data_IF_941699708277
#
_entry.id   IF_941699708277
#
_cell.length_a   1.000
_cell.length_b   1.000
_cell.length_c   1.000
_cell.angle_alpha   90.00
_cell.angle_beta   90.00
_cell.angle_gamma   90.00
#
_symmetry.space_group_name_H-M   'P 1'
#
loop_
_entity.id
_entity.type
_entity.pdbx_description
1 polymer ?
#
# COMPACT_ATOMS: atom_id res chain seq x y z
N UNK A 1 -19.59 48.13 -50.96
CA UNK A 1 -20.00 46.67 -51.45
C UNK A 1 -19.03 45.95 -50.82
N UNK A 2 -20.06 45.63 -49.30
CA UNK A 2 -20.32 44.38 -49.60
C UNK A 2 -19.75 43.33 -48.94
N UNK A 3 -19.16 42.70 -48.17
CA UNK A 3 -19.50 41.57 -46.94
C UNK A 3 -18.92 40.38 -47.71
N UNK A 4 -17.60 39.52 -47.08
CA UNK A 4 -18.37 38.30 -46.31
C UNK A 4 -17.24 37.95 -45.62
N UNK A 5 -17.00 37.86 -44.52
CA UNK A 5 -16.15 36.66 -43.89
C UNK A 5 -17.53 35.79 -42.89
N UNK A 6 -17.24 34.35 -43.43
CA UNK A 6 -17.97 33.31 -42.51
C UNK A 6 -17.37 33.53 -41.21
N UNK A 7 -18.61 33.44 -40.38
CA UNK A 7 -18.55 33.09 -38.72
C UNK A 7 -18.74 32.09 -38.69
N UNK A 8 -18.34 30.47 -38.26
CA UNK A 8 -18.57 29.54 -37.60
C UNK A 8 -19.22 29.56 -36.71
N UNK A 9 -20.26 29.03 -35.92
CA UNK A 9 -20.97 28.77 -34.86
C UNK A 9 -20.89 27.75 -34.59
N UNK A 10 -19.95 27.41 -33.17
CA UNK A 10 -20.14 25.92 -32.44
C UNK A 10 -21.23 26.45 -31.20
N UNK A 11 -22.31 26.31 -30.88
CA UNK A 11 -23.23 26.10 -30.16
C UNK A 11 -22.80 25.32 -29.22
N UNK A 12 -22.61 25.59 -27.73
CA UNK A 12 -22.03 25.05 -26.54
C UNK A 12 -23.32 24.95 -25.97
N UNK A 13 -24.38 23.98 -25.31
CA UNK A 13 -25.53 23.90 -24.32
C UNK A 13 -24.80 24.38 -22.86
N UNK A 14 -26.19 25.19 -22.25
CA UNK A 14 -25.91 25.85 -21.25
C UNK A 14 -26.45 24.47 -19.78
N UNK A 15 -25.71 24.41 -18.84
CA UNK A 15 -26.04 23.96 -17.24
C UNK A 15 -24.76 24.79 -16.70
N UNK A 16 -24.96 25.34 -15.93
CA UNK A 16 -25.48 25.75 -15.21
C UNK A 16 -24.93 25.83 -13.50
N UNK A 17 -24.05 26.55 -13.58
CA UNK A 17 -23.66 27.25 -11.45
C UNK A 17 -22.99 28.72 -12.17
N UNK A 18 -22.97 29.58 -11.53
CA UNK A 18 -22.15 30.48 -11.38
C UNK A 18 -21.19 30.26 -10.88
N UNK A 19 -19.88 30.25 -11.15
CA UNK A 19 -18.64 30.79 -11.18
C UNK A 19 -18.29 32.06 -10.69
N UNK A 20 -18.53 33.00 -9.68
CA UNK A 20 -18.04 34.31 -9.40
C UNK A 20 -16.33 34.20 -9.52
N UNK A 21 -15.92 34.73 -10.47
CA UNK A 21 -14.47 35.01 -11.15
C UNK A 21 -14.32 36.30 -10.24
N UNK A 22 -13.50 36.70 -9.17
CA UNK A 22 -12.85 38.14 -9.18
C UNK A 22 -11.82 37.82 -9.88
N UNK A 23 -12.08 38.73 -10.96
CA UNK A 23 -10.40 39.02 -11.86
C UNK A 23 -10.01 40.36 -11.11
N UNK A 24 -9.21 40.45 -10.56
CA UNK A 24 -8.18 41.90 -10.09
C UNK A 24 -7.53 42.18 -10.92
N UNK A 25 -7.95 43.58 -11.62
CA UNK A 25 -7.56 44.20 -13.02
C UNK A 25 -6.37 45.46 -12.60
N UNK A 26 -5.29 44.95 -12.58
CA UNK A 26 -4.23 46.07 -11.52
C UNK A 26 -4.45 47.16 -12.83
N UNK A 27 -4.38 48.22 -12.74
CA UNK A 27 -4.51 49.76 -13.11
C UNK A 27 -3.13 49.94 -13.15
N UNK A 28 -1.86 50.29 -13.56
CA UNK A 28 -0.36 51.14 -13.58
C UNK A 28 -0.99 52.41 -14.02
N UNK A 29 -1.01 53.18 -13.40
CA UNK A 29 -0.40 54.87 -13.44
C UNK A 29 -0.52 55.43 -12.13
N UNK A 30 0.86 55.85 -11.38
CA UNK A 30 0.80 56.59 -10.73
C UNK A 30 1.04 56.62 -9.42
N UNK A 31 2.98 56.27 -8.85
CA UNK A 31 3.90 57.12 -8.31
C UNK A 31 2.95 56.68 -6.82
N UNK A 32 3.77 55.59 -5.71
CA UNK A 32 4.26 56.23 -4.55
C UNK A 32 5.38 54.95 -3.77
N UNK A 33 6.73 55.26 -3.40
CA UNK A 33 7.37 53.96 -2.68
C UNK A 33 6.88 52.64 -2.90
N UNK A 34 7.82 51.76 -3.34
CA UNK A 34 8.20 50.49 -3.05
C UNK A 34 7.82 49.75 -1.72
N UNK A 35 6.72 49.81 -1.22
CA UNK A 35 6.26 48.71 0.15
C UNK A 35 6.47 47.32 -0.39
N UNK A 36 7.43 46.26 -0.36
CA UNK A 36 7.74 45.27 -0.71
C UNK A 36 6.29 45.10 0.18
N UNK A 37 4.93 44.32 0.22
CA UNK A 37 4.54 43.85 1.04
C UNK A 37 5.22 42.47 1.43
N UNK A 38 6.27 42.19 2.29
CA UNK A 38 6.17 40.95 2.54
C UNK A 38 5.06 40.17 3.24
N UNK A 39 3.91 39.29 2.97
CA UNK A 39 3.13 38.39 3.14
C UNK A 39 4.23 37.82 4.44
N UNK A 40 4.16 38.33 5.40
CA UNK A 40 4.64 37.49 6.92
C UNK A 40 3.76 36.39 6.58
N UNK A 41 4.09 35.07 6.14
CA UNK A 41 3.80 33.70 6.64
C UNK A 41 3.53 34.04 8.34
N UNK A 42 1.73 34.17 8.26
CA UNK A 42 1.19 33.81 10.11
C UNK A 42 1.63 32.43 10.13
N UNK A 43 2.61 32.34 11.31
CA UNK A 43 3.16 31.48 11.52
C UNK A 43 2.03 31.07 12.84
N UNK A 44 0.80 29.85 12.49
CA UNK A 44 0.38 29.42 13.99
C UNK A 44 1.01 28.88 14.58
N UNK A 45 0.91 29.69 16.05
CA UNK A 45 1.34 28.45 17.21
C UNK A 45 1.13 27.38 17.10
N UNK A 46 1.91 26.06 17.62
CA UNK A 46 2.20 24.70 17.85
C UNK A 46 1.03 24.43 18.32
N UNK A 47 0.23 23.13 17.88
CA UNK A 47 -0.67 22.47 18.54
C UNK A 47 -0.62 21.24 19.01
N UNK A 48 -1.47 20.44 19.30
CA UNK A 48 -1.81 18.76 19.16
C UNK A 48 -1.65 18.21 17.91
N UNK A 49 -0.89 17.08 18.02
CA UNK A 49 -0.86 16.91 16.28
C UNK A 49 0.27 17.29 15.64
N UNK A 50 0.87 18.16 15.97
CA UNK A 50 1.65 19.30 14.79
C UNK A 50 3.15 18.25 14.76
N UNK A 51 3.63 16.98 15.40
CA UNK A 51 4.26 16.88 15.62
C UNK A 51 3.84 15.34 16.03
N UNK A 52 4.36 14.34 15.75
CA UNK A 52 4.44 13.08 15.96
C UNK A 52 5.20 11.99 16.56
N UNK A 53 5.27 11.06 17.69
CA UNK A 53 6.82 10.21 18.05
C UNK A 53 6.75 9.16 17.01
N UNK A 54 7.88 8.91 16.41
CA UNK A 54 8.17 7.60 15.63
C UNK A 54 8.64 6.38 16.07
N UNK A 55 9.65 6.59 16.82
CA UNK A 55 10.69 6.13 17.62
C UNK A 55 10.33 6.34 19.67
N UNK A 56 10.61 4.82 19.68
CA UNK A 56 11.53 5.19 21.32
C UNK A 56 12.00 4.10 21.84
N UNK A 57 13.29 4.31 22.38
CA UNK A 57 14.00 3.40 22.92
C UNK A 57 14.59 3.81 24.27
N UNK A 58 14.42 3.24 25.59
CA UNK A 58 14.63 2.62 26.65
C UNK A 58 15.74 1.91 27.07
N UNK A 59 16.07 1.41 25.84
CA UNK A 59 17.74 0.58 26.44
C UNK A 59 18.56 0.99 25.62
N UNK A 60 20.04 0.81 25.90
CA UNK A 60 21.32 0.84 25.55
C UNK A 60 20.94 2.55 25.03
N UNK A 61 21.63 2.69 23.93
CA UNK A 61 21.48 4.08 23.72
C UNK A 61 20.63 5.01 23.63
N UNK A 62 19.83 5.30 24.95
CA UNK A 62 18.44 5.80 25.10
C UNK A 62 17.62 7.21 24.19
N UNK A 63 16.84 7.29 23.32
CA UNK A 63 16.18 8.04 22.18
C UNK A 63 14.99 7.90 22.37
N UNK A 64 14.57 9.06 20.89
CA UNK A 64 13.30 8.90 20.26
C UNK A 64 13.51 9.51 19.23
N UNK A 65 12.55 9.68 18.13
CA UNK A 65 12.28 10.06 16.93
C UNK A 65 11.07 10.65 16.79
N UNK A 66 10.82 12.07 16.72
CA UNK A 66 9.11 12.36 15.75
C UNK A 66 9.28 12.74 14.40
N UNK A 67 8.43 12.94 13.95
CA UNK A 67 8.01 13.53 12.33
C UNK A 67 7.44 15.19 12.85
N UNK A 68 7.85 16.13 11.83
CA UNK A 68 7.18 17.21 11.80
C UNK A 68 5.77 17.21 11.21
N UNK A 69 4.52 17.27 11.27
CA UNK A 69 3.23 17.52 10.69
C UNK A 69 2.93 18.52 9.75
N UNK A 70 3.74 19.58 10.36
CA UNK A 70 3.12 21.50 9.58
C UNK A 70 5.08 21.51 9.60
N UNK A 71 5.32 23.06 9.11
CA UNK A 71 6.11 23.36 9.19
C UNK A 71 6.51 23.94 10.37
N UNK A 72 7.94 24.47 11.10
CA UNK A 72 8.34 24.85 11.98
C UNK A 72 9.30 25.47 11.63
N UNK A 73 8.97 26.90 11.79
CA UNK A 73 9.59 27.98 11.31
C UNK A 73 10.59 28.69 12.67
N UNK A 74 11.86 29.25 12.36
CA UNK A 74 12.45 29.77 13.87
C UNK A 74 11.67 31.04 13.94
N UNK A 75 10.55 31.55 13.17
CA UNK A 75 9.80 32.74 13.82
C UNK A 75 8.15 32.84 14.48
N UNK A 76 7.94 30.89 14.49
CA UNK A 76 7.23 30.62 15.28
C UNK A 76 7.45 31.36 16.70
N UNK A 77 6.47 31.61 17.51
CA UNK A 77 6.52 32.01 18.79
C UNK A 77 7.23 30.94 19.70
N UNK A 78 7.82 29.92 19.35
CA UNK A 78 8.23 28.55 19.95
C UNK A 78 9.58 28.61 19.47
N UNK A 79 10.41 28.86 20.04
CA UNK A 79 11.99 29.27 19.92
C UNK A 79 12.35 27.55 20.38
N UNK A 80 11.67 27.13 20.76
CA UNK A 80 11.79 25.60 21.88
C UNK A 80 10.32 24.76 22.04
N UNK A 81 10.86 23.84 21.39
CA UNK A 81 9.82 22.34 21.94
C UNK A 81 10.87 22.03 22.87
N UNK A 82 9.97 21.54 24.27
CA UNK A 82 10.00 21.18 25.45
C UNK A 82 9.66 19.42 25.49
N UNK A 83 10.13 18.57 25.86
CA UNK A 83 10.42 17.01 25.87
C UNK A 83 10.33 16.40 27.86
N UNK A 84 9.33 15.92 28.22
CA UNK A 84 9.08 15.88 29.49
C UNK A 84 9.42 14.43 30.17
N UNK A 85 9.78 13.58 30.33
CA UNK A 85 9.51 12.09 30.81
C UNK A 85 8.27 12.32 32.11
N UNK A 86 8.58 13.34 32.92
CA UNK A 86 7.40 13.62 33.86
C UNK A 86 5.60 13.84 33.47
N UNK A 87 5.41 12.41 34.32
CA UNK A 87 4.12 12.29 34.06
C UNK A 87 3.04 13.51 34.11
N UNK A 88 2.05 13.78 33.17
CA UNK A 88 0.97 14.36 33.90
C UNK A 88 -0.17 14.46 34.58
N UNK A 89 0.00 15.23 35.64
CA UNK A 89 -0.42 15.15 37.43
C UNK A 89 -1.66 16.23 36.97
N UNK A 90 -1.84 17.43 36.26
CA UNK A 90 -3.28 17.86 36.16
C UNK A 90 -3.12 19.30 37.69
N UNK A 91 -2.18 18.93 38.18
CA UNK A 91 -2.49 19.92 39.74
C UNK A 91 -1.39 21.00 39.52
N UNK A 92 -1.65 22.26 39.46
CA UNK A 92 -0.74 22.82 40.19
C UNK A 92 -0.45 23.25 41.73
N UNK A 93 -0.87 22.70 42.53
CA UNK A 93 -0.99 23.38 43.90
C UNK A 93 0.51 22.48 44.24
N UNK A 94 1.04 21.70 44.02
CA UNK A 94 2.98 20.97 44.50
C UNK A 94 3.95 22.36 44.36
N UNK A 95 4.36 21.84 42.90
CA UNK A 95 5.37 22.34 42.25
C UNK A 95 5.10 24.14 41.47
N UNK A 96 3.94 24.00 40.96
CA UNK A 96 3.59 25.36 40.10
C UNK A 96 3.60 24.66 38.67
N UNK A 97 3.51 23.36 38.44
CA UNK A 97 3.69 22.72 36.72
C UNK A 97 2.42 21.79 36.91
N UNK A 98 2.00 21.48 35.19
CA UNK A 98 1.19 19.96 34.97
C UNK A 98 1.65 19.00 35.22
N UNK A 99 2.86 18.84 35.18
CA UNK A 99 3.65 17.58 35.27
C UNK A 99 4.54 17.54 36.77
N UNK A 100 4.16 16.30 37.20
CA UNK A 100 5.28 15.67 38.20
C UNK A 100 6.12 16.10 38.60
N UNK A 101 6.54 16.22 39.54
CA UNK A 101 8.20 16.26 39.75
C UNK A 101 9.14 15.09 39.70
N UNK A 102 10.23 14.63 39.37
CA UNK A 102 11.25 13.75 39.78
C UNK A 102 12.07 13.37 38.69
N UNK A 103 12.07 14.12 37.89
CA UNK A 103 12.53 13.53 35.91
C UNK A 103 13.16 15.02 35.67
N UNK A 104 13.19 14.53 34.09
CA UNK A 104 14.13 15.23 33.34
C UNK A 104 12.90 16.30 32.11
N UNK A 105 13.74 17.43 31.70
CA UNK A 105 12.92 18.08 30.97
C UNK A 105 14.47 18.33 29.60
N UNK A 106 14.45 17.78 28.34
CA UNK A 106 14.84 18.21 27.57
C UNK A 106 14.58 19.48 26.68
N UNK A 107 15.14 20.68 26.28
CA UNK A 107 15.00 21.78 25.77
C UNK A 107 15.35 22.04 24.39
N UNK A 108 14.25 21.41 23.39
CA UNK A 108 15.29 21.46 22.03
C UNK A 108 14.90 22.57 21.11
N UNK A 109 15.74 23.63 20.71
CA UNK A 109 15.96 24.83 20.38
C UNK A 109 16.33 24.49 18.97
N UNK A 110 15.20 25.31 17.71
CA UNK A 110 15.16 25.86 16.62
C UNK A 110 15.78 26.30 15.85
N UNK A 111 17.05 26.17 15.39
CA UNK A 111 17.50 27.41 14.94
C UNK A 111 17.56 27.53 13.26
N UNK A 112 16.96 26.83 12.64
CA UNK A 112 16.60 27.04 11.02
C UNK A 112 15.25 25.98 10.81
N UNK A 113 14.30 26.77 10.03
CA UNK A 113 13.18 26.62 9.42
C UNK A 113 12.77 25.20 9.36
N UNK A 114 12.09 24.55 9.72
CA UNK A 114 11.64 22.70 9.59
C UNK A 114 10.65 22.34 8.68
N UNK A 115 10.68 22.17 7.56
CA UNK A 115 9.66 21.31 6.90
C UNK A 115 8.85 20.84 7.20
N UNK A 116 7.26 20.38 6.95
CA UNK A 116 6.76 19.69 7.38
C UNK A 116 6.98 18.08 6.67
N UNK A 117 6.89 17.08 6.93
CA UNK A 117 7.69 16.02 7.35
C UNK A 117 8.89 15.25 7.71
N UNK A 118 9.48 16.45 7.71
CA UNK A 118 10.80 16.45 8.32
C UNK A 118 11.35 15.31 9.77
N UNK A 119 11.71 14.31 9.62
CA UNK A 119 11.94 13.51 10.93
C UNK A 119 13.14 13.52 12.05
N UNK A 120 13.23 13.90 12.93
CA UNK A 120 14.21 14.51 13.76
C UNK A 120 14.86 12.96 14.65
N UNK A 121 15.99 12.70 14.37
CA UNK A 121 16.35 11.77 15.55
C UNK A 121 16.92 12.47 16.84
N UNK A 122 16.59 12.08 18.19
CA UNK A 122 17.05 12.41 19.63
C UNK A 122 17.65 10.88 19.83
N UNK A 123 19.16 11.54 20.62
CA UNK A 123 20.08 10.00 21.15
C UNK A 123 20.49 10.40 21.91
N UNK A 124 20.95 9.68 23.28
CA UNK A 124 21.64 9.55 24.04
C UNK A 124 21.14 10.81 25.01
N UNK A 125 19.83 10.28 25.21
CA UNK A 125 18.52 11.63 25.85
C UNK A 125 19.33 11.52 27.71
N UNK A 126 19.48 10.10 27.94
CA UNK A 126 19.64 9.81 29.18
C UNK A 126 21.21 10.42 29.58
N UNK A 127 22.30 10.87 28.69
CA UNK A 127 23.28 11.73 29.09
C UNK A 127 23.26 12.90 29.36
N UNK A 128 24.57 13.47 29.80
CA UNK A 128 24.97 14.93 30.04
C UNK A 128 24.42 15.64 28.37
N UNK A 129 24.68 14.53 27.66
CA UNK A 129 25.35 15.73 26.16
C UNK A 129 24.27 14.99 25.57
N UNK A 130 22.98 15.06 25.35
CA UNK A 130 21.89 14.98 24.33
C UNK A 130 22.34 15.36 23.01
N UNK A 131 21.82 14.77 21.37
CA UNK A 131 21.88 14.83 20.69
C UNK A 131 20.79 14.63 19.78
N UNK A 132 20.12 16.06 18.95
CA UNK A 132 19.68 15.64 17.58
C UNK A 132 20.50 16.14 16.57
N UNK A 133 19.58 15.23 15.70
CA UNK A 133 19.90 15.03 14.00
C UNK A 133 20.00 16.51 13.74
N UNK A 134 18.84 17.33 14.06
CA UNK A 134 18.83 18.58 13.46
C UNK A 134 18.29 19.64 15.09
N UNK A 135 19.04 20.69 14.84
CA UNK A 135 18.73 21.92 16.49
C UNK A 135 19.96 21.75 17.21
N UNK A 136 19.92 22.45 18.47
CA UNK A 136 20.29 22.54 19.66
C UNK A 136 19.58 21.89 20.80
N UNK A 137 20.16 21.53 21.84
CA UNK A 137 19.40 20.61 22.66
C UNK A 137 20.29 20.79 23.80
N UNK A 138 19.62 20.95 25.56
CA UNK A 138 20.07 21.13 26.39
C UNK A 138 19.26 20.21 27.20
N UNK A 139 19.58 19.96 28.67
CA UNK A 139 18.71 18.90 29.73
C UNK A 139 18.91 19.84 30.71
N UNK A 140 18.09 20.01 31.17
CA UNK A 140 17.40 20.08 33.34
C UNK A 140 16.80 18.98 33.63
N UNK A 141 17.38 18.38 34.89
CA UNK A 141 17.02 17.29 35.50
C UNK A 141 17.53 16.00 34.77
N UNK A 142 16.98 14.60 35.32
CA UNK A 142 17.16 13.87 34.42
C UNK A 142 16.15 13.11 33.67
N UNK A 143 16.33 13.03 32.51
CA UNK A 143 15.43 12.70 31.81
C UNK A 143 15.93 11.41 31.70
N UNK A 144 15.61 10.63 32.12
CA UNK A 144 15.93 8.63 31.70
C UNK A 144 14.76 7.65 31.36
N UNK A 145 14.34 7.91 30.08
CA UNK A 145 13.24 6.94 29.60
C UNK A 145 13.33 5.63 30.12
N UNK A 146 12.75 4.88 31.02
CA UNK A 146 12.26 3.57 32.00
C UNK A 146 12.04 2.48 30.85
N UNK A 147 12.55 1.49 30.98
CA UNK A 147 12.03 0.23 30.51
C UNK A 147 10.46 -0.01 30.87
N UNK A 148 9.98 0.81 31.53
CA UNK A 148 8.89 0.06 32.10
C UNK A 148 7.88 1.71 32.34
N UNK A 149 6.88 1.19 32.30
CA UNK A 149 5.40 2.68 32.82
C UNK A 149 6.10 3.74 32.23
N UNK A 150 6.58 4.18 31.30
CA UNK A 150 7.37 5.58 31.46
C UNK A 150 6.66 6.14 29.93
N UNK A 151 6.57 7.90 30.07
CA UNK A 151 5.90 8.56 28.88
C UNK A 151 6.65 9.51 28.81
N UNK A 152 6.99 9.81 27.09
CA UNK A 152 7.70 11.52 27.06
C UNK A 152 6.34 12.17 26.44
N UNK A 153 6.66 13.23 27.10
CA UNK A 153 5.47 14.09 26.21
C UNK A 153 6.41 15.10 25.97
N UNK A 154 5.91 15.63 24.38
CA UNK A 154 6.34 16.92 23.55
C UNK A 154 5.52 17.71 24.13
N UNK A 155 6.06 18.89 24.16
CA UNK A 155 5.43 20.42 24.34
C UNK A 155 6.06 21.59 24.13
N UNK A 156 5.21 23.13 24.12
CA UNK A 156 5.52 24.26 23.49
C UNK A 156 4.71 25.05 25.49
N UNK A 157 5.53 26.58 25.82
CA UNK A 157 4.93 27.25 26.21
C UNK A 157 5.98 26.95 27.94
N UNK A 158 5.30 27.44 28.93
CA UNK A 158 5.96 26.76 30.34
C UNK A 158 5.47 25.60 30.79
N UNK A 159 5.83 24.82 31.93
CA UNK A 159 5.39 23.83 32.86
C UNK A 159 3.63 24.62 33.45
N UNK A 160 3.86 25.60 34.13
CA UNK A 160 1.98 26.47 34.36
C UNK A 160 1.29 26.34 33.28
N UNK A 161 2.03 26.38 31.84
CA UNK A 161 0.50 26.85 31.22
C UNK A 161 1.42 26.12 29.81
N UNK A 162 1.55 24.40 29.87
CA UNK A 162 1.94 24.13 28.52
C UNK A 162 1.19 23.80 27.52
N UNK A 163 1.26 23.69 26.37
CA UNK A 163 0.93 22.98 25.37
C UNK A 163 1.11 22.04 24.33
N UNK A 164 0.96 20.79 25.11
CA UNK A 164 1.27 19.62 24.69
C UNK A 164 1.13 19.47 23.21
N UNK A 165 1.65 19.05 22.56
CA UNK A 165 1.53 18.53 21.41
C UNK A 165 1.39 16.74 20.69
N UNK A 166 2.14 16.17 21.54
CA UNK A 166 2.25 14.68 21.02
C UNK A 166 3.00 14.11 22.87
N UNK A 167 2.37 12.79 22.59
CA UNK A 167 3.13 11.85 23.70
C UNK A 167 3.50 10.58 22.95
N UNK A 168 4.67 9.88 23.61
CA UNK A 168 4.23 8.33 23.49
C UNK A 168 4.75 7.57 24.53
N UNK A 169 4.43 6.44 24.99
CA UNK A 169 5.02 5.25 26.00
C UNK A 169 5.17 4.66 25.74
N UNK A 170 5.72 3.61 26.28
CA UNK A 170 6.38 2.42 26.08
C UNK A 170 5.41 1.06 26.65
N UNK A 171 4.18 1.13 26.89
CA UNK A 171 3.37 0.53 27.17
C UNK A 171 3.19 0.37 28.83
N UNK A 172 2.62 -0.69 29.43
CA UNK A 172 2.10 -0.76 31.01
C UNK A 172 2.87 -2.48 31.24
N UNK A 173 3.15 -2.30 32.40
CA UNK A 173 3.41 -3.90 33.15
C UNK A 173 2.17 -2.97 34.91
N UNK A 174 1.23 -3.70 35.09
CA UNK A 174 0.38 -3.87 36.19
C UNK A 174 -0.69 -2.91 36.39
N UNK A 175 -1.57 -2.12 34.74
CA UNK A 175 -2.46 -1.61 35.03
C UNK A 175 -2.59 -0.16 35.15
N UNK A 176 -1.36 0.29 35.27
CA UNK A 176 -0.69 1.95 35.31
C UNK A 176 -0.81 2.37 34.21
N UNK A 177 -1.67 3.54 33.68
CA UNK A 177 -0.95 3.97 32.85
C UNK A 177 0.43 5.28 32.57
N UNK A 178 1.47 5.15 31.91
CA UNK A 178 2.52 5.87 32.42
C UNK A 178 2.27 7.45 31.75
N UNK A 179 1.38 7.42 30.76
CA UNK A 179 0.81 9.00 30.63
C UNK A 179 0.73 10.00 32.05
N UNK A 180 0.32 9.49 33.20
CA UNK A 180 -0.58 9.86 34.21
C UNK A 180 0.24 10.00 35.34
N UNK A 181 0.16 10.75 36.38
CA UNK A 181 0.95 10.38 37.64
C UNK A 181 -0.14 10.08 38.55
N UNK A 182 -1.30 9.94 38.10
CA UNK A 182 -2.66 9.93 38.87
C UNK A 182 -4.15 9.13 37.87
N UNK A 183 -4.41 8.06 38.18
CA UNK A 183 -4.93 6.81 37.05
C UNK A 183 -6.38 7.48 37.44
N UNK A 184 -7.23 8.71 38.36
CA UNK A 184 -8.27 9.35 37.92
C UNK A 184 -8.35 10.09 37.10
N UNK A 185 -7.34 10.45 36.30
CA UNK A 185 -7.08 11.60 35.14
C UNK A 185 -7.61 11.13 33.72
N UNK A 186 -8.24 9.86 33.57
CA UNK A 186 -8.27 8.94 32.53
C UNK A 186 -9.70 8.90 32.49
N UNK A 187 -10.06 9.69 31.38
CA UNK A 187 -11.91 9.12 30.82
C UNK A 187 -11.53 9.34 29.32
N UNK A 188 -12.26 8.27 29.59
CA UNK A 188 -12.39 7.44 27.67
C UNK A 188 -11.48 7.90 26.99
N UNK A 189 -10.29 7.44 26.86
CA UNK A 189 -9.20 7.51 26.47
C UNK A 189 -8.48 9.57 25.87
N UNK A 190 -9.01 10.05 27.23
CA UNK A 190 -8.72 11.16 26.95
C UNK A 190 -7.44 11.20 28.06
N UNK A 191 -6.38 12.18 28.20
CA UNK A 191 -5.39 12.26 29.54
C UNK A 191 -6.50 13.81 29.79
N UNK A 192 -7.26 13.83 30.72
CA UNK A 192 -7.87 15.07 31.22
C UNK A 192 -6.61 15.97 31.19
N UNK A 193 -7.44 17.66 31.22
CA UNK A 193 -6.36 18.68 31.21
C UNK A 193 -5.30 18.77 29.95
N UNK A 194 -5.00 17.87 29.62
CA UNK A 194 -3.77 18.12 28.53
C UNK A 194 -3.98 18.74 27.05
N UNK A 195 -5.41 18.34 26.89
CA UNK A 195 -5.60 18.52 25.36
C UNK A 195 -5.33 17.65 24.17
N UNK A 196 -4.23 16.51 25.21
CA UNK A 196 -4.10 14.78 24.29
C UNK A 196 -5.38 13.57 24.13
N UNK A 197 -5.49 13.23 22.65
CA UNK A 197 -6.48 12.50 23.27
C UNK A 197 -5.33 11.21 23.22
N UNK A 198 -5.79 9.82 23.34
CA UNK A 198 -4.79 8.45 23.30
C UNK A 198 -5.44 7.85 21.96
N UNK A 199 -4.70 7.30 21.19
CA UNK A 199 -4.80 7.11 20.11
C UNK A 199 -4.73 8.05 19.17
N UNK A 200 -4.79 9.42 19.14
CA UNK A 200 -5.01 10.54 18.27
C UNK A 200 -3.84 11.29 18.46
N UNK A 201 -3.19 11.77 19.39
CA UNK A 201 -1.97 12.66 19.37
C UNK A 201 -1.09 11.98 20.55
N UNK A 202 -1.46 11.13 21.33
CA UNK A 202 -0.62 10.42 22.33
C UNK A 202 -0.46 8.71 22.22
N UNK A 203 0.53 8.44 21.71
CA UNK A 203 0.77 7.24 21.28
C UNK A 203 0.97 5.90 22.28
N UNK A 204 0.05 4.91 21.81
CA UNK A 204 0.49 4.20 23.93
C UNK A 204 0.65 2.66 23.15
N UNK A 205 1.97 2.74 23.05
CA UNK A 205 2.65 0.89 23.76
C UNK A 205 1.57 0.16 24.10
N UNK A 206 0.79 -0.10 24.90
CA UNK A 206 0.26 -0.65 25.96
C UNK A 206 -0.72 -2.27 24.76
N UNK A 207 -0.95 -2.21 23.44
CA UNK A 207 -1.49 -3.17 23.10
C UNK A 207 -0.84 -4.69 23.37
N UNK A 208 0.86 -4.74 23.50
CA UNK A 208 1.63 -5.37 23.38
C UNK A 208 1.78 -5.85 24.75
N UNK A 209 1.98 -6.41 25.72
CA UNK A 209 1.93 -7.86 26.68
C UNK A 209 3.17 -7.58 27.46
N UNK A 210 4.18 -6.94 26.94
CA UNK A 210 5.25 -7.14 27.52
C UNK A 210 6.62 -5.95 27.31
N UNK A 211 7.06 -5.60 28.95
CA UNK A 211 7.83 -4.25 28.74
C UNK A 211 8.43 -4.11 27.43
N UNK A 212 7.96 -3.22 26.75
CA UNK A 212 8.43 -2.59 25.30
C UNK A 212 10.19 -1.55 25.52
N UNK A 213 11.05 -1.99 25.17
CA UNK A 213 12.56 -1.43 25.35
C UNK A 213 12.63 -0.82 24.16
N UNK A 214 12.05 -1.08 22.58
CA UNK A 214 12.32 -0.44 21.58
C UNK A 214 10.93 -0.36 20.87
N UNK A 215 10.37 0.87 20.10
CA UNK A 215 9.18 1.20 19.65
C UNK A 215 9.70 1.70 18.14
N UNK A 216 9.48 1.25 16.61
CA UNK A 216 9.49 2.15 15.96
C UNK A 216 8.36 2.15 14.59
N UNK A 217 7.89 3.09 14.15
CA UNK A 217 7.07 3.21 13.16
C UNK A 217 7.69 2.50 11.60
N UNK A 218 6.61 1.47 11.38
CA UNK A 218 7.34 0.71 10.04
C UNK A 218 5.95 0.98 9.06
N UNK A 219 5.41 2.06 9.32
CA UNK A 219 4.04 2.46 7.86
C UNK A 219 4.77 3.36 7.02
N UNK A 220 3.87 3.69 5.98
CA UNK A 220 4.58 4.00 4.86
C UNK A 220 4.66 5.72 5.38
N UNK A 221 5.67 6.53 4.19
CA UNK A 221 5.69 7.80 4.37
C UNK A 221 5.75 8.70 3.42
N UNK A 222 5.16 8.07 2.10
CA UNK A 222 4.98 8.67 1.42
C UNK A 222 3.50 9.07 0.02
N UNK A 223 2.73 8.30 0.48
CA UNK A 223 1.35 8.31 0.23
C UNK A 223 0.26 8.89 0.61
N UNK A 224 0.17 10.03 2.00
CA UNK A 224 -0.76 10.41 2.12
C UNK A 224 -1.07 11.94 1.75
N UNK A 225 -2.23 12.33 1.26
CA UNK A 225 -2.65 13.71 0.99
C UNK A 225 -1.83 15.11 1.88
N UNK A 226 -1.92 14.72 2.45
CA UNK A 226 -1.52 15.87 3.91
C UNK A 226 -0.76 15.33 5.16
N UNK A 227 0.29 16.01 5.38
CA UNK A 227 1.30 15.52 6.58
C UNK A 227 -0.16 15.05 7.42
N UNK A 228 -0.89 15.60 7.81
CA UNK A 228 -1.97 15.44 9.37
C UNK A 228 -2.59 14.12 8.71
N UNK A 229 -2.37 13.65 7.68
CA UNK A 229 -3.18 12.37 7.38
C UNK A 229 -2.40 10.99 7.84
N UNK A 230 -1.36 11.71 8.01
CA UNK A 230 0.08 10.30 8.82
C UNK A 230 -0.21 10.17 10.39
N UNK A 231 -1.35 10.60 10.88
CA UNK A 231 -1.67 11.12 12.08
C UNK A 231 -2.34 9.76 12.92
N UNK A 232 -3.48 9.37 12.25
CA UNK A 232 -4.12 8.06 11.86
C UNK A 232 -3.37 6.87 11.65
N UNK A 233 -2.49 6.91 10.96
CA UNK A 233 -1.25 5.46 10.86
C UNK A 233 -0.58 5.45 11.67
N UNK A 234 -0.08 6.66 12.22
CA UNK A 234 1.11 6.72 13.05
C UNK A 234 0.07 6.23 14.65
N UNK A 235 -0.91 6.72 14.67
CA UNK A 235 -1.25 6.15 16.32
C UNK A 235 -2.07 4.26 15.90
N UNK A 236 -1.84 3.91 14.76
CA UNK A 236 -1.80 2.59 14.45
C UNK A 236 -1.44 1.40 15.10
N UNK A 237 -1.00 0.89 16.19
CA UNK A 237 0.22 0.17 16.84
C UNK A 237 0.30 -1.21 15.32
N UNK A 238 -0.42 -1.49 14.34
CA UNK A 238 -0.66 -2.24 13.29
C UNK A 238 0.78 -1.83 12.11
N UNK A 239 0.70 -0.47 12.30
CA UNK A 239 2.18 -0.12 11.57
C UNK A 239 3.44 0.57 12.26
N UNK A 240 3.84 -0.72 13.78
CA UNK A 240 4.74 -0.36 14.60
C UNK A 240 5.40 -1.80 14.43
N UNK A 241 6.96 -1.36 14.70
CA UNK A 241 7.79 -3.03 15.21
C UNK A 241 8.28 -2.66 16.89
N UNK A 242 8.11 -3.73 17.48
CA UNK A 242 8.55 -3.74 19.29
C UNK A 242 9.72 -4.51 19.60
N UNK A 243 10.69 -4.62 20.12
CA UNK A 243 11.32 -5.27 20.73
C UNK A 243 11.52 -5.14 22.61
N UNK A 244 11.34 -6.41 23.15
CA UNK A 244 11.40 -6.40 24.40
C UNK A 244 12.61 -6.98 25.21
N UNK A 245 14.39 -6.92 24.14
CA UNK A 245 15.18 -7.73 24.24
C UNK A 245 16.66 -6.66 24.92
N UNK A 246 17.03 -6.93 25.78
CA UNK A 246 17.74 -6.13 27.19
C UNK A 246 19.27 -6.31 25.97
N UNK A 247 19.31 -5.86 24.65
CA UNK A 247 20.25 -5.44 24.06
C UNK A 247 20.01 -4.52 22.74
N UNK A 248 20.73 -3.60 22.18
CA UNK A 248 20.56 -3.07 21.14
C UNK A 248 20.89 -3.74 19.80
N UNK A 249 19.43 -4.41 19.48
CA UNK A 249 19.32 -5.20 17.70
C UNK A 249 19.80 -6.83 18.21
N UNK A 250 18.86 -7.51 18.89
CA UNK A 250 18.58 -8.93 18.62
C UNK A 250 18.14 -9.17 17.28
N UNK A 251 19.20 -9.81 16.43
CA UNK A 251 18.59 -9.90 14.58
C UNK A 251 17.22 -10.81 14.90
N UNK A 252 16.53 -11.08 14.43
CA UNK A 252 15.98 -10.86 12.63
C UNK A 252 14.75 -10.45 12.45
N UNK A 253 13.98 -9.63 13.07
CA UNK A 253 12.66 -9.02 12.95
C UNK A 253 12.15 -7.89 14.28
N UNK A 254 12.99 -7.50 15.24
CA UNK A 254 13.01 -6.63 16.18
C UNK A 254 12.95 -5.01 15.50
N UNK A 255 12.15 -3.81 16.28
CA UNK A 255 12.36 -2.56 16.14
C UNK A 255 14.18 -2.35 16.34
N UNK A 256 14.31 -0.99 15.56
CA UNK A 256 15.88 -0.82 15.48
C UNK A 256 15.62 0.49 16.02
N UNK A 257 17.02 0.74 16.58
CA UNK A 257 17.17 2.17 16.98
C UNK A 257 18.69 2.80 16.85
N UNK A 258 19.31 3.32 16.01
CA UNK A 258 18.23 4.32 15.44
C UNK A 258 17.03 3.95 14.67
N UNK A 259 15.93 4.63 14.37
CA UNK A 259 15.31 3.81 13.54
C UNK A 259 15.09 4.38 11.58
N UNK A 260 14.52 3.97 10.92
CA UNK A 260 14.07 3.94 9.45
C UNK A 260 14.18 6.05 9.75
N UNK A 261 15.16 6.56 8.84
CA UNK A 261 14.93 8.13 9.50
C UNK A 261 14.83 9.16 8.00
N UNK A 262 13.66 7.88 6.98
CA UNK A 262 13.04 8.22 5.31
C UNK A 262 12.45 9.39 6.08
N UNK A 263 12.50 10.41 5.52
CA UNK A 263 11.23 11.55 5.38
C UNK A 263 9.97 11.45 5.02
N UNK A 264 8.71 11.74 5.72
CA UNK A 264 7.45 11.49 5.43
C UNK A 264 7.45 12.60 3.74
N UNK A 265 6.52 12.44 2.93
CA UNK A 265 6.29 13.16 1.44
C UNK A 265 4.72 12.88 1.79
N UNK A 266 4.17 14.40 0.84
CA UNK A 266 2.56 13.63 0.27
C UNK A 266 2.68 13.65 -1.00
N UNK A 267 1.22 12.82 -1.33
CA UNK A 267 0.90 12.76 -2.83
C UNK A 267 -0.16 13.41 -3.02
N UNK A 268 -0.83 14.14 -3.96
CA UNK A 268 -1.88 14.84 -4.53
C UNK A 268 -2.71 12.90 -4.99
N UNK A 269 -2.51 12.25 -4.67
CA UNK A 269 -2.96 11.11 -5.56
C UNK A 269 -2.83 9.60 -4.25
N UNK A 270 -4.73 9.93 -3.72
CA UNK A 270 -4.78 8.51 -3.10
C UNK A 270 -4.30 7.40 -3.24
N UNK A 271 -3.11 6.79 -2.97
CA UNK A 271 -2.97 5.45 -3.08
C UNK A 271 -3.86 4.53 -2.47
N UNK A 272 -4.32 3.66 -3.05
CA UNK A 272 -5.14 2.56 -2.20
C UNK A 272 -4.18 0.96 -2.59
N UNK A 273 -4.39 -0.05 -1.37
CA UNK A 273 -3.74 -1.05 -1.94
C UNK A 273 -4.02 -1.68 -2.92
N UNK A 274 -3.11 -2.08 -3.60
CA UNK A 274 -3.16 -3.03 -5.01
C UNK A 274 -4.08 -3.91 -5.40
N UNK A 275 -5.06 -4.31 -6.51
CA UNK A 275 -6.14 -5.23 -6.35
C UNK A 275 -5.63 -6.21 -8.03
N UNK A 276 -6.33 -7.10 -7.73
CA UNK A 276 -6.37 -7.96 -8.84
C UNK A 276 -7.77 -7.96 -9.51
N UNK A 277 -7.80 -6.93 -10.98
CA UNK A 277 -8.63 -6.76 -11.91
C UNK A 277 -9.43 -7.75 -12.53
N UNK A 278 -8.49 -8.78 -12.99
CA UNK A 278 -8.47 -9.97 -14.01
C UNK A 278 -6.87 -10.61 -14.06
N UNK A 279 -7.39 -12.04 -14.46
CA UNK A 279 -6.58 -12.62 -14.61
C UNK A 279 -7.10 -13.98 -16.14
N UNK A 280 -6.49 -13.72 -17.07
CA UNK A 280 -7.10 -14.36 -18.53
C UNK A 280 -6.00 -14.94 -19.11
N UNK A 281 -6.65 -16.24 -19.97
CA UNK A 281 -5.97 -16.81 -20.61
C UNK A 281 -5.56 -16.12 -22.03
N UNK A 282 -3.99 -15.90 -22.68
CA UNK A 282 -3.67 -15.44 -23.53
C UNK A 282 -4.42 -16.25 -24.88
N UNK A 283 -4.70 -17.76 -24.83
CA UNK A 283 -4.71 -18.62 -26.01
C UNK A 283 -6.19 -19.48 -25.69
N UNK A 284 -6.55 -19.66 -26.74
CA UNK A 284 -8.00 -20.70 -26.13
C UNK A 284 -7.73 -21.84 -25.31
N UNK A 285 -9.31 -22.26 -24.69
CA UNK A 285 -9.11 -23.13 -24.18
C UNK A 285 -10.59 -24.05 -25.04
N UNK A 286 -11.10 -25.41 -25.44
CA UNK A 286 -9.66 -26.35 -24.43
C UNK A 286 -8.38 -26.30 -25.29
N UNK A 287 -7.30 -26.43 -25.27
CA UNK A 287 -6.10 -26.82 -26.05
C UNK A 287 -5.25 -27.78 -25.23
N UNK A 288 -4.41 -28.45 -26.06
CA UNK A 288 -3.19 -29.51 -26.51
C UNK A 288 -1.80 -28.72 -26.25
N UNK A 289 -1.63 -27.91 -25.85
CA UNK A 289 -0.03 -26.80 -25.88
C UNK A 289 0.70 -26.98 -24.26
N UNK A 290 1.94 -27.17 -24.80
CA UNK A 290 2.72 -27.62 -23.65
C UNK A 290 3.26 -26.54 -22.88
N UNK A 291 2.11 -25.20 -22.97
CA UNK A 291 2.75 -24.09 -22.98
C UNK A 291 1.41 -23.10 -22.65
N UNK A 292 1.02 -22.77 -21.36
CA UNK A 292 -0.10 -22.03 -21.27
C UNK A 292 0.51 -20.87 -20.51
N UNK A 293 0.01 -19.83 -21.19
CA UNK A 293 -0.02 -18.11 -21.26
C UNK A 293 -1.13 -16.86 -20.28
N UNK A 294 -1.08 -16.94 -18.97
CA UNK A 294 -2.50 -16.12 -18.67
C UNK A 294 -1.45 -14.61 -18.31
N UNK A 295 -2.30 -13.51 -18.80
CA UNK A 295 -2.19 -11.99 -18.46
C UNK A 295 -2.88 -11.56 -17.47
N UNK A 296 -2.61 -11.18 -16.36
CA UNK A 296 -2.97 -10.64 -15.06
C UNK A 296 -2.93 -8.74 -15.10
N UNK A 297 -3.99 -8.35 -14.73
CA UNK A 297 -4.24 -7.22 -15.00
C UNK A 297 -4.61 -6.34 -13.19
N UNK A 298 -3.69 -5.62 -12.57
CA UNK A 298 -3.83 -4.95 -11.33
C UNK A 298 -4.12 -3.13 -11.31
N UNK A 299 -5.02 -3.18 -10.49
CA UNK A 299 -5.64 -2.09 -10.47
C UNK A 299 -4.70 -0.70 -10.67
N UNK A 300 -3.49 -0.65 -10.28
CA UNK A 300 -2.60 0.17 -10.28
C UNK A 300 -1.09 -0.64 -10.49
N UNK A 301 0.26 0.12 -10.57
CA UNK A 301 1.09 -0.38 -11.09
C UNK A 301 1.76 -1.11 -9.83
N UNK A 302 2.19 -2.36 -9.69
CA UNK A 302 3.06 -2.77 -8.76
C UNK A 302 4.33 -2.97 -9.11
N UNK A 303 5.32 -4.04 -8.08
CA UNK A 303 6.43 -4.36 -8.26
C UNK A 303 6.42 -5.69 -7.43
N UNK A 304 7.99 -6.04 -7.32
CA UNK A 304 8.20 -7.56 -6.98
C UNK A 304 7.09 -8.82 -7.49
N UNK A 305 6.73 -8.28 -8.95
CA UNK A 305 5.79 -10.12 -9.32
C UNK A 305 6.84 -11.03 -9.72
N UNK A 306 7.21 -12.01 -9.20
CA UNK A 306 8.00 -13.19 -9.45
C UNK A 306 7.08 -14.74 -9.92
N UNK A 307 7.86 -15.35 -9.87
CA UNK A 307 7.77 -16.55 -9.96
C UNK A 307 6.97 -17.33 -9.03
N UNK A 308 7.38 -17.16 -7.58
CA UNK A 308 7.31 -17.42 -6.25
C UNK A 308 5.42 -16.75 -6.00
N UNK A 309 5.43 -16.04 -6.48
CA UNK A 309 4.11 -14.90 -6.14
C UNK A 309 2.78 -16.05 -6.66
N UNK A 310 2.73 -17.35 -7.47
CA UNK A 310 1.85 -18.06 -8.44
C UNK A 310 1.69 -19.36 -7.63
N UNK A 311 0.69 -19.79 -7.91
CA UNK A 311 0.79 -21.32 -7.79
C UNK A 311 -0.51 -22.29 -9.00
N UNK A 312 0.55 -22.79 -9.39
CA UNK A 312 -0.56 -23.71 -10.41
C UNK A 312 -0.75 -25.36 -9.56
N UNK A 313 -2.24 -25.31 -10.04
CA UNK A 313 -3.19 -26.51 -9.94
C UNK A 313 -3.53 -27.56 -11.19
N UNK A 314 -3.66 -28.46 -10.49
CA UNK A 314 -3.94 -29.62 -12.24
C UNK A 314 -2.86 -30.16 -12.61
N UNK A 315 -1.50 -29.87 -12.54
CA UNK A 315 -0.58 -30.34 -13.63
C UNK A 315 0.84 -29.93 -12.69
N UNK A 316 1.67 -30.73 -12.96
CA UNK A 316 3.25 -30.74 -12.51
C UNK A 316 3.72 -29.92 -13.15
N UNK A 317 3.41 -28.73 -14.23
CA UNK A 317 4.16 -27.97 -14.85
C UNK A 317 4.73 -26.89 -13.96
N UNK A 318 5.42 -25.86 -13.84
CA UNK A 318 5.66 -24.56 -13.37
C UNK A 318 5.60 -23.33 -13.89
N UNK A 319 5.47 -22.04 -13.20
CA UNK A 319 5.56 -21.36 -13.38
C UNK A 319 7.34 -21.08 -14.33
N UNK A 320 7.16 -21.17 -15.15
CA UNK A 320 8.50 -20.60 -16.14
C UNK A 320 8.68 -19.28 -16.48
N UNK A 321 8.51 -18.33 -16.41
CA UNK A 321 8.43 -16.85 -16.56
C UNK A 321 7.15 -16.27 -16.39
N UNK A 322 7.28 -14.96 -15.81
CA UNK A 322 6.95 -13.82 -14.93
C UNK A 322 7.14 -12.75 -16.10
N UNK A 323 6.46 -11.78 -17.29
CA UNK A 323 7.25 -10.71 -17.82
C UNK A 323 5.59 -9.66 -17.66
N UNK A 324 6.70 -8.46 -18.15
CA UNK A 324 5.58 -7.64 -17.63
C UNK A 324 6.48 -6.20 -16.62
N UNK A 325 5.48 -5.09 -16.65
CA UNK A 325 5.43 -4.15 -15.45
C UNK A 325 4.81 -3.65 -15.36
N UNK A 326 4.18 -2.55 -14.55
CA UNK A 326 3.27 -1.35 -14.20
C UNK A 326 1.69 -2.32 -13.94
N UNK A 327 0.70 -2.29 -14.56
CA UNK A 327 -0.18 -2.27 -14.17
C UNK A 327 -0.26 -4.24 -14.91
N UNK A 328 0.51 -4.84 -15.68
CA UNK A 328 0.03 -5.86 -16.77
C UNK A 328 1.09 -6.81 -17.17
N UNK A 329 1.08 -8.24 -16.27
CA UNK A 329 1.95 -8.93 -16.40
C UNK A 329 1.47 -10.23 -17.05
N UNK A 330 2.36 -10.87 -18.17
CA UNK A 330 1.94 -11.79 -18.47
C UNK A 330 2.83 -13.14 -17.49
N UNK A 331 2.41 -14.57 -17.16
CA UNK A 331 2.99 -15.54 -16.73
C UNK A 331 2.54 -17.06 -17.67
N UNK A 332 3.84 -17.46 -17.68
CA UNK A 332 4.12 -18.51 -18.56
C UNK A 332 3.76 -19.56 -17.32
N UNK A 333 3.21 -20.85 -18.10
CA UNK A 333 3.12 -22.51 -17.03
C UNK A 333 3.55 -23.68 -18.33
N UNK A 334 4.94 -23.76 -17.81
CA UNK A 334 5.45 -24.94 -19.06
C UNK A 334 6.19 -26.48 -18.59
N UNK A 335 6.38 -27.15 -19.16
CA UNK A 335 7.47 -28.23 -18.38
C UNK A 335 6.07 -29.49 -18.13
N UNK A 336 6.45 -30.39 -16.62
CA UNK A 336 5.30 -31.20 -16.06
C UNK A 336 4.94 -32.11 -17.17
N UNK A 337 3.56 -32.41 -16.92
CA UNK A 337 2.60 -33.58 -17.15
C UNK A 337 2.11 -33.00 -18.60
N UNK A 338 2.01 -31.74 -19.12
CA UNK A 338 1.24 -30.87 -19.94
C UNK A 338 1.21 -31.80 -21.16
N UNK A 339 2.47 -32.38 -22.12
CA UNK A 339 2.39 -33.00 -22.78
C UNK A 339 1.70 -34.35 -23.21
N UNK A 340 0.65 -34.75 -21.64
CA UNK A 340 0.19 -36.29 -22.11
C UNK A 340 -1.31 -35.59 -20.95
N UNK A 341 -1.44 -34.61 -20.34
CA UNK A 341 -2.49 -34.31 -20.01
C UNK A 341 -4.11 -34.18 -20.43
N UNK A 342 -4.64 -34.77 -19.40
CA UNK A 342 -5.97 -34.68 -19.75
C UNK A 342 -6.98 -34.14 -18.76
N UNK A 343 -7.08 -32.82 -18.69
CA UNK A 343 -7.62 -32.13 -17.51
C UNK A 343 -7.70 -30.37 -17.32
N UNK A 344 -7.97 -29.74 -16.27
CA UNK A 344 -7.60 -28.49 -16.25
C UNK A 344 -6.94 -27.82 -15.01
N UNK A 345 -6.27 -27.24 -15.93
CA UNK A 345 -5.48 -26.34 -15.27
C UNK A 345 -5.05 -25.03 -14.94
N UNK A 346 -5.35 -24.90 -13.53
CA UNK A 346 -5.71 -23.67 -13.14
C UNK A 346 -4.23 -22.27 -12.23
N UNK A 347 -4.04 -21.38 -12.89
CA UNK A 347 -3.19 -20.34 -12.20
C UNK A 347 -4.03 -19.06 -10.89
N UNK A 348 -3.46 -19.72 -9.67
CA UNK A 348 -3.56 -18.74 -8.54
C UNK A 348 -2.87 -17.44 -8.14
N UNK A 349 -2.84 -16.51 -7.70
CA UNK A 349 -1.78 -15.71 -6.51
C UNK A 349 -1.84 -16.58 -5.86
N UNK A 350 -0.63 -16.49 -5.26
CA UNK A 350 -0.32 -17.32 -3.68
C UNK A 350 -0.48 -16.40 -2.59
N UNK A 351 -0.99 -17.48 -1.65
CA UNK A 351 -0.95 -16.59 0.10
C UNK A 351 0.05 -16.07 0.41
N UNK A 352 0.26 -15.52 0.86
CA UNK A 352 1.55 -14.71 1.02
C UNK A 352 3.26 -14.31 -0.39
N UNK A 353 2.58 -13.61 -0.95
CA UNK A 353 3.36 -13.24 -1.65
C UNK A 353 3.69 -11.52 -1.47
N UNK A 354 4.52 -11.20 -1.92
CA UNK A 354 5.27 -9.79 -1.76
C UNK A 354 5.15 -8.89 -2.36
N UNK A 355 4.07 -9.16 -3.50
CA UNK A 355 3.37 -8.25 -4.55
C UNK A 355 3.24 -6.41 -3.55
N UNK A 356 3.76 -5.65 -4.51
CA UNK A 356 3.52 -3.77 -3.80
C UNK A 356 3.17 -3.15 -4.87
N UNK A 357 2.19 -2.22 -4.30
CA UNK A 357 2.50 -0.91 -5.02
C UNK A 357 3.74 -0.16 -5.58
N UNK A 358 3.58 1.02 -5.72
CA UNK A 358 4.94 1.82 -5.75
C UNK A 358 5.07 2.76 -4.42
N UNK A 359 3.55 2.51 -3.80
CA UNK A 359 3.50 3.32 -2.35
C UNK A 359 4.63 2.56 -1.15
N UNK A 360 4.51 1.23 -1.50
CA UNK A 360 5.05 0.04 -0.62
C UNK A 360 3.41 -1.02 0.08
N UNK A 361 1.76 -0.43 -0.66
CA UNK A 361 1.40 -1.45 -0.13
C UNK A 361 1.36 -2.38 -0.45
N UNK A 362 0.71 -3.42 0.49
CA UNK A 362 0.50 -4.68 0.03
C UNK A 362 -0.44 -5.53 -0.83
N UNK A 363 -0.40 -6.23 -1.67
CA UNK A 363 -1.74 -6.44 -2.59
C UNK A 363 -2.78 -6.80 -1.85
N UNK A 364 -4.07 -6.13 -2.19
CA UNK A 364 -5.21 -6.59 -1.45
C UNK A 364 -5.75 -7.75 -2.17
N UNK A 365 -6.01 -8.93 -1.47
CA UNK A 365 -6.61 -9.75 -2.41
C UNK A 365 -7.79 -10.40 -2.18
N UNK A 366 -8.85 -9.28 -2.95
CA UNK A 366 -10.14 -9.88 -2.76
C UNK A 366 -10.86 -10.70 -3.59
N UNK A 367 -11.83 -10.92 -3.90
CA UNK A 367 -11.98 -12.23 -4.75
C UNK A 367 -12.30 -11.31 -6.21
N UNK A 368 -11.78 -12.59 -7.23
CA UNK A 368 -10.80 -11.75 -8.64
C UNK A 368 -12.53 -11.63 -9.02
N UNK A 369 -12.87 -10.58 -9.69
CA UNK A 369 -13.95 -9.81 -10.37
C UNK A 369 -14.33 -10.72 -11.86
N UNK A 370 -15.58 -10.86 -12.04
CA UNK A 370 -16.12 -12.05 -13.57
C UNK A 370 -15.62 -11.17 -14.37
N UNK A 371 -15.34 -11.57 -16.00
CA UNK A 371 -15.13 -12.99 -16.01
C UNK A 371 -13.51 -13.18 -15.73
N UNK A 372 -12.82 -14.17 -14.94
CA UNK A 372 -11.82 -14.46 -14.75
C UNK A 372 -11.51 -15.89 -15.42
N UNK A 373 -11.33 -15.78 -16.61
CA UNK A 373 -10.98 -17.44 -17.35
C UNK A 373 -9.58 -17.91 -16.83
N UNK A 374 -9.36 -18.13 -15.65
CA UNK A 374 -8.43 -18.64 -15.09
C UNK A 374 -7.67 -20.16 -15.09
N UNK A 375 -8.43 -21.37 -15.97
CA UNK A 375 -8.72 -22.54 -15.86
C UNK A 375 -8.28 -22.34 -17.13
N UNK A 376 -7.70 -23.54 -18.08
CA UNK A 376 -7.43 -24.14 -19.50
C UNK A 376 -7.59 -25.56 -19.52
N UNK A 377 -8.36 -26.10 -19.50
CA UNK A 377 -8.66 -27.63 -20.21
C UNK A 377 -7.67 -27.87 -20.83
N UNK A 378 -7.21 -28.88 -20.64
CA UNK A 378 -5.56 -29.30 -21.25
C UNK A 378 -6.06 -30.23 -21.81
N UNK A 379 -6.35 -31.31 -23.38
CA UNK A 379 -6.96 -32.11 -24.05
C UNK A 379 -5.82 -32.43 -25.08
N UNK A 380 -5.16 -33.51 -25.01
CA UNK A 380 -4.47 -34.50 -25.85
C UNK A 380 -4.89 -35.57 -26.50
N UNK A 381 -6.31 -35.88 -25.95
CA UNK A 381 -6.94 -36.89 -26.88
C UNK A 381 -6.98 -36.83 -28.03
N UNK A 382 -7.15 -38.32 -28.80
CA UNK A 382 -7.28 -37.77 -30.11
C UNK A 382 -8.27 -38.64 -30.54
N UNK A 383 -8.99 -37.85 -31.73
CA UNK A 383 -10.21 -38.04 -32.39
C UNK A 383 -10.13 -39.59 -32.56
N UNK A 384 -11.29 -40.00 -32.29
CA UNK A 384 -11.37 -41.62 -32.57
C UNK A 384 -12.76 -42.00 -33.90
N UNK A 385 -12.42 -42.42 -34.82
CA UNK A 385 -13.65 -43.40 -35.19
C UNK A 385 -14.64 -44.40 -34.69
N UNK A 386 -15.60 -43.30 -33.83
CA UNK A 386 -17.04 -44.57 -33.60
C UNK A 386 -17.90 -45.43 -33.66
N UNK A 387 -18.09 -44.88 -35.39
CA UNK A 387 -19.16 -45.42 -36.06
C UNK A 387 -18.86 -44.91 -37.59
N UNK A 388 -19.45 -45.81 -38.27
CA UNK A 388 -18.99 -46.08 -39.75
C UNK A 388 -21.11 -46.36 -40.06
N UNK A 389 -21.63 -45.67 -41.27
CA UNK A 389 -23.07 -46.27 -41.34
C UNK A 389 -22.98 -45.85 -43.17
N UNK A 390 -23.46 -46.83 -43.90
CA UNK A 390 -23.51 -46.43 -45.34
C UNK A 390 -25.11 -46.04 -45.65
N UNK A 391 -25.72 -44.87 -46.19
CA UNK A 391 -26.75 -44.90 -46.84
C UNK A 391 -27.08 -46.42 -48.01
N UNK A 392 -28.54 -46.09 -47.37
CA UNK A 392 -29.22 -47.37 -47.89
C UNK A 392 -29.30 -47.34 -49.47
N UNK A 393 -28.92 -45.94 -50.10
CA UNK A 393 -28.90 -45.75 -51.61
C UNK A 393 -26.94 -45.60 -51.88
N UNK A 394 -26.45 -45.82 -51.32
CA UNK A 394 -24.76 -45.70 -50.95
C UNK A 394 -24.40 -44.38 -51.51
N UNK A 395 -25.20 -43.20 -51.30
CA UNK A 395 -24.54 -41.76 -52.08
C UNK A 395 -24.18 -41.20 -51.16
N UNK A 396 -23.70 -41.44 -49.65
CA UNK A 396 -23.22 -41.31 -48.66
C UNK A 396 -22.68 -42.46 -48.04
N UNK A 397 -21.62 -42.01 -46.96
CA UNK A 397 -20.86 -42.94 -45.76
C UNK A 397 -21.26 -41.59 -44.48
N UNK A 398 -21.83 -42.28 -43.84
CA UNK A 398 -21.97 -41.52 -42.43
C UNK A 398 -20.64 -41.84 -41.29
N UNK A 399 -20.30 -41.11 -40.30
CA UNK A 399 -18.94 -41.20 -39.89
C UNK A 399 -19.08 -40.61 -39.06
N UNK A 400 -18.85 -40.93 -37.67
CA UNK A 400 -19.29 -40.46 -36.16
C UNK A 400 -17.71 -40.12 -35.67
N UNK A 401 -17.34 -39.60 -35.21
CA UNK A 401 -15.95 -39.16 -34.18
C UNK A 401 -16.48 -39.37 -33.23
N UNK A 402 -15.29 -39.11 -32.07
CA UNK A 402 -15.33 -38.61 -30.64
C UNK A 402 -15.46 -37.37 -30.27
N UNK A 403 -14.71 -36.49 -31.05
CA UNK A 403 -15.07 -35.07 -30.98
C UNK A 403 -14.63 -34.28 -32.37
N UNK A 404 -14.60 -33.50 -32.40
CA UNK A 404 -14.81 -32.00 -33.65
C UNK A 404 -13.49 -32.44 -34.31
N UNK A 405 -13.71 -32.72 -35.69
CA UNK A 405 -12.27 -32.97 -36.50
C UNK A 405 -12.11 -32.03 -37.31
N UNK A 406 -10.81 -31.45 -37.75
CA UNK A 406 -10.79 -30.40 -38.44
C UNK A 406 -9.50 -30.57 -39.46
N UNK A 407 -9.54 -29.80 -40.24
CA UNK A 407 -8.58 -30.00 -41.61
C UNK A 407 -7.14 -29.23 -41.20
N UNK A 408 -6.86 -28.48 -40.29
CA UNK A 408 -5.62 -27.88 -39.62
C UNK A 408 -5.43 -28.35 -38.15
N UNK A 409 -4.25 -28.78 -37.98
CA UNK A 409 -3.46 -28.38 -36.88
C UNK A 409 -3.93 -27.07 -35.79
N UNK A 410 -4.29 -27.45 -35.22
CA UNK A 410 -5.13 -26.44 -33.85
C UNK A 410 -6.43 -26.46 -33.87
N UNK A 411 -7.30 -27.58 -34.28
CA UNK A 411 -8.80 -27.40 -34.43
C UNK A 411 -9.50 -26.76 -35.32
N UNK A 412 -8.69 -26.20 -36.21
CA UNK A 412 -9.73 -24.81 -37.44
C UNK A 412 -9.56 -25.75 -38.82
N UNK A 413 -10.42 -25.15 -39.52
CA UNK A 413 -10.75 -25.35 -40.84
C UNK A 413 -11.62 -26.39 -41.32
N UNK A 414 -12.84 -26.55 -42.21
CA UNK A 414 -13.67 -27.50 -42.35
C UNK A 414 -12.91 -28.35 -43.45
N UNK A 415 -13.31 -29.73 -42.98
CA UNK A 415 -13.20 -30.79 -43.83
C UNK A 415 -13.13 -30.97 -45.22
N UNK A 416 -12.43 -31.03 -45.93
CA UNK A 416 -12.49 -31.35 -47.76
C UNK A 416 -11.99 -32.45 -47.73
N UNK A 417 -12.76 -33.08 -49.27
CA UNK A 417 -12.72 -34.17 -49.61
C UNK A 417 -11.50 -34.98 -50.09
N UNK A 418 -10.76 -34.06 -49.83
CA UNK A 418 -8.92 -34.19 -50.17
C UNK A 418 -8.69 -34.78 -48.77
N UNK A 419 -9.08 -34.71 -47.61
CA UNK A 419 -8.42 -35.21 -46.28
C UNK A 419 -9.21 -36.88 -46.00
N UNK A 420 -9.68 -37.27 -47.24
CA UNK A 420 -9.94 -38.76 -47.19
C UNK A 420 -9.48 -39.31 -48.12
N UNK A 421 -8.99 -40.57 -48.37
CA UNK A 421 -8.78 -41.65 -49.04
C UNK A 421 -9.81 -43.16 -48.42
N UNK A 422 -10.46 -43.04 -49.76
CA UNK A 422 -10.95 -44.50 -49.93
C UNK A 422 -10.41 -45.61 -50.84
N UNK A 423 -10.94 -46.78 -50.40
CA UNK A 423 -10.19 -48.16 -50.65
C UNK A 423 -11.31 -49.09 -50.71
N UNK A 424 -10.78 -49.78 -51.62
CA UNK A 424 -12.32 -51.41 -51.66
C UNK A 424 -11.04 -52.18 -52.04
N UNK A 425 -11.61 -53.04 -50.92
CA UNK A 425 -10.75 -54.52 -51.40
C UNK A 425 -11.98 -55.79 -51.44
N UNK A 426 -11.87 -56.26 -52.41
CA UNK A 426 -12.36 -57.39 -53.12
C UNK A 426 -14.19 -56.72 -53.14
N UNK A 427 -14.67 -57.32 -53.50
CA UNK A 427 -16.30 -57.20 -54.22
C UNK A 427 -16.23 -57.03 -55.57
N UNK A 428 -17.75 -56.58 -56.11
CA UNK A 428 -18.05 -55.85 -57.73
C UNK A 428 -18.20 -54.18 -57.41
N UNK A 429 -17.67 -53.69 -56.70
CA UNK A 429 -17.98 -52.55 -56.51
C UNK A 429 -16.81 -51.77 -57.34
N UNK A 430 -17.06 -50.41 -57.98
CA UNK A 430 -16.56 -49.80 -59.09
C UNK A 430 -15.83 -48.80 -58.31
N UNK A 431 -15.09 -48.23 -58.10
CA UNK A 431 -14.25 -47.07 -57.59
C UNK A 431 -14.88 -45.50 -57.58
N UNK A 432 -14.79 -44.84 -57.16
CA UNK A 432 -15.97 -43.78 -56.69
C UNK A 432 -14.47 -42.54 -56.01
N UNK A 433 -14.78 -41.04 -56.23
CA UNK A 433 -14.39 -39.89 -55.81
C UNK A 433 -14.78 -39.43 -54.50
N UNK A 434 -14.36 -38.88 -53.50
CA UNK A 434 -14.97 -38.49 -52.13
C UNK A 434 -15.21 -37.04 -53.20
N UNK A 435 -16.42 -36.72 -53.13
CA UNK A 435 -17.08 -35.94 -54.15
C UNK A 435 -17.12 -34.03 -53.22
N UNK A 436 -17.40 -34.19 -51.78
CA UNK A 436 -17.52 -33.32 -50.42
C UNK A 436 -17.71 -33.87 -49.29
N UNK A 437 -18.15 -32.93 -48.45
CA UNK A 437 -17.66 -33.33 -46.98
C UNK A 437 -18.73 -32.67 -46.23
N UNK A 438 -19.60 -32.80 -45.81
CA UNK A 438 -20.91 -32.10 -45.21
C UNK A 438 -21.02 -32.53 -43.31
N UNK A 439 -20.19 -31.29 -42.52
CA UNK A 439 -20.27 -31.36 -41.46
C UNK A 439 -22.14 -31.36 -40.82
N UNK A 440 -22.49 -32.47 -40.22
CA UNK A 440 -23.81 -32.53 -39.38
C UNK A 440 -23.90 -31.78 -38.21
N UNK A 441 -22.92 -31.08 -37.75
CA UNK A 441 -22.79 -30.61 -36.51
C UNK A 441 -23.15 -32.15 -35.60
N UNK A 442 -22.57 -31.56 -34.19
CA UNK A 442 -22.90 -32.46 -33.04
C UNK A 442 -24.68 -32.96 -33.15
N UNK A 443 -24.70 -34.15 -32.91
CA UNK A 443 -25.90 -34.69 -32.67
C UNK A 443 -26.08 -34.54 -31.01
N UNK A 444 -27.04 -33.27 -31.05
CA UNK A 444 -28.19 -32.81 -29.71
C UNK A 444 -28.32 -34.34 -28.62
#
# INVERSE_FOLDING_TARGET
>A
MEKSTQKQTETFYHRGVLHRLKLYLLLLTGICGSILAQTSKEVSALAAGDIAFIAYNSDGGKGFAIVTLVDIGVSTPTANIFFTDNEWDNDLTDDNSLWNTGEGVLTWTIDADIPAGTVVLFSNVDTTTPTPSMGTISRSGRFDPAQRNDAIWAYTGTPMVPTPLAAINNGMRDGTFAFVSNSSLISSSLITGSGLTIGTHAFNGQQIMNNQDVLEYIGHRSVEMSYAAYLPEIMDMSNWRVDDGNGAASNSRGAEFPPDLTMFTTSSTVITPPTVQSITRSTASPTNADMLVWEIMFSEAVQNVEAMDFMVSGTTATVTNVAGSGTTYTVTVSGGNLASLNGDVTLSIRSGNDITDLGGDALNLPIVPSPNEVTYTVDNTLPAIQSVAIASDNTYVDVTFSEGVYNAAGGSGALEASDFAISISGGTATFGSVTGVTDLGDAA
#
